data_IF_149844115530
#
_entry.id   IF_149844115530
#
_cell.length_a   1.000
_cell.length_b   1.000
_cell.length_c   1.000
_cell.angle_alpha   90.00
_cell.angle_beta   90.00
_cell.angle_gamma   90.00
#
_symmetry.space_group_name_H-M   'P 1'
#
loop_
_entity.id
_entity.type
_entity.pdbx_description
1 polymer ?
#
# COMPACT_ATOMS: atom_id res chain seq x y z
N UNK A 1 2.19 -22.56 -17.75
CA UNK A 1 1.35 -21.65 -18.89
C UNK A 1 0.71 -20.49 -18.54
N UNK A 2 -0.21 -20.92 -17.44
CA UNK A 2 -1.53 -20.09 -16.81
C UNK A 2 -1.06 -18.83 -15.91
N UNK A 3 0.56 -18.99 -15.39
CA UNK A 3 0.94 -17.99 -14.90
C UNK A 3 1.68 -16.79 -15.88
N UNK A 4 2.08 -17.40 -16.88
CA UNK A 4 2.65 -16.31 -17.98
C UNK A 4 1.47 -15.70 -18.11
N UNK A 5 0.42 -16.17 -18.84
CA UNK A 5 -1.01 -15.34 -19.52
C UNK A 5 -1.35 -14.31 -18.16
N UNK A 6 -0.86 -14.47 -16.99
CA UNK A 6 -1.26 -13.88 -15.93
C UNK A 6 -0.89 -12.19 -15.92
N UNK A 7 0.57 -12.81 -15.78
CA UNK A 7 1.85 -11.42 -15.96
C UNK A 7 1.87 -10.51 -17.32
N UNK A 8 1.41 -11.58 -18.60
CA UNK A 8 0.70 -10.82 -19.82
C UNK A 8 -0.35 -10.12 -19.67
N UNK A 9 -1.41 -10.54 -19.02
CA UNK A 9 -2.95 -9.72 -18.74
C UNK A 9 -2.70 -8.39 -17.91
N UNK A 10 -1.57 -8.81 -16.69
CA UNK A 10 -1.57 -7.62 -16.05
C UNK A 10 -0.93 -6.83 -16.88
N UNK A 11 0.05 -6.82 -17.53
CA UNK A 11 1.30 -5.60 -18.12
C UNK A 11 0.40 -5.19 -19.29
N UNK A 12 -0.91 -5.97 -20.04
CA UNK A 12 -1.35 -5.60 -21.17
C UNK A 12 -2.43 -4.77 -20.22
N UNK A 13 -3.09 -5.05 -19.49
CA UNK A 13 -4.41 -3.98 -18.56
C UNK A 13 -3.58 -2.70 -18.39
N UNK A 14 -2.40 -2.95 -17.40
CA UNK A 14 -1.80 -1.83 -17.37
C UNK A 14 -1.13 -1.07 -18.07
N UNK A 15 -0.85 -1.42 -19.56
CA UNK A 15 -0.47 -0.63 -21.01
C UNK A 15 -1.81 0.21 -21.69
N UNK A 16 -2.71 -0.66 -21.41
CA UNK A 16 -4.16 -0.56 -21.54
C UNK A 16 -4.83 0.26 -20.75
N UNK A 17 -4.79 0.96 -19.66
CA UNK A 17 -5.18 1.48 -19.23
C UNK A 17 -4.14 2.90 -18.91
N UNK A 18 -2.47 2.92 -19.38
CA UNK A 18 -1.78 4.03 -19.36
C UNK A 18 -1.53 4.33 -20.61
N UNK A 19 -2.44 3.87 -21.83
CA UNK A 19 -2.12 4.02 -23.32
C UNK A 19 -3.52 5.61 -23.52
N UNK A 20 -4.47 5.36 -22.55
CA UNK A 20 -5.88 5.85 -23.00
C UNK A 20 -6.09 5.37 -24.17
N UNK A 21 -6.31 4.41 -24.66
CA UNK A 21 -6.47 3.89 -25.98
C UNK A 21 -7.53 3.24 -25.61
N UNK A 22 -8.92 3.64 -25.13
CA UNK A 22 -10.08 3.26 -26.03
C UNK A 22 -10.39 3.90 -27.37
N UNK A 23 -9.77 4.42 -28.09
CA UNK A 23 -9.35 3.88 -29.55
C UNK A 23 -8.95 3.17 -30.44
N UNK A 24 -9.62 2.17 -30.76
CA UNK A 24 -9.76 1.55 -31.52
C UNK A 24 -8.46 1.37 -32.84
N UNK A 25 -7.58 0.51 -32.46
CA UNK A 25 -6.57 0.02 -33.14
C UNK A 25 -6.89 -1.34 -33.42
N UNK A 26 -7.26 -1.62 -34.63
CA UNK A 26 -7.42 -3.04 -35.01
C UNK A 26 -6.02 -3.64 -34.65
N UNK A 27 -5.52 -4.54 -33.93
CA UNK A 27 -5.23 -5.76 -33.97
C UNK A 27 -4.65 -6.11 -32.78
N UNK A 28 -5.03 -7.16 -31.64
CA UNK A 28 -4.66 -7.76 -30.78
C UNK A 28 -5.51 -6.94 -29.07
N UNK A 29 -6.60 -6.09 -29.13
CA UNK A 29 -7.01 -5.56 -28.95
C UNK A 29 -8.04 -6.48 -27.57
N UNK A 30 -8.04 -7.24 -26.57
CA UNK A 30 -9.08 -7.34 -25.60
C UNK A 30 -9.97 -6.85 -25.87
N UNK A 31 -11.40 -7.47 -26.16
CA UNK A 31 -12.98 -6.40 -26.71
C UNK A 31 -13.21 -6.06 -25.09
N UNK A 32 -14.13 -5.07 -24.67
CA UNK A 32 -14.90 -4.53 -23.80
C UNK A 32 -15.62 -5.38 -23.28
N UNK A 33 -16.10 -6.38 -24.48
CA UNK A 33 -16.48 -7.90 -23.98
C UNK A 33 -16.07 -9.02 -23.12
N UNK A 34 -14.68 -9.15 -23.71
CA UNK A 34 -13.99 -10.16 -23.02
C UNK A 34 -13.63 -9.66 -21.72
N UNK A 35 -13.02 -8.13 -21.52
CA UNK A 35 -12.67 -7.11 -20.01
C UNK A 35 -14.08 -7.46 -19.18
N UNK A 36 -15.28 -6.78 -19.69
CA UNK A 36 -16.48 -7.05 -18.72
C UNK A 36 -16.66 -8.68 -18.38
N UNK A 37 -16.19 -9.42 -19.15
CA UNK A 37 -16.67 -11.15 -18.99
C UNK A 37 -15.12 -11.57 -18.27
N UNK A 38 -14.24 -11.03 -18.37
CA UNK A 38 -13.34 -11.32 -17.31
C UNK A 38 -13.16 -10.74 -15.92
N UNK A 39 -13.86 -9.61 -15.41
CA UNK A 39 -14.28 -9.27 -14.78
C UNK A 39 -15.44 -9.80 -13.65
N UNK A 40 -16.32 -9.65 -14.62
CA UNK A 40 -17.73 -11.00 -14.26
C UNK A 40 -17.24 -12.57 -13.81
N UNK A 41 -16.18 -13.38 -14.51
CA UNK A 41 -15.96 -14.55 -14.06
C UNK A 41 -14.49 -14.75 -13.25
N UNK A 42 -14.56 -14.15 -12.73
CA UNK A 42 -14.00 -14.14 -11.26
C UNK A 42 -11.91 -13.97 -11.33
N UNK A 43 -11.41 -13.44 -11.95
CA UNK A 43 -10.19 -12.91 -12.62
C UNK A 43 -9.99 -11.18 -11.32
N UNK A 44 -10.08 -11.93 -10.14
CA UNK A 44 -9.93 -10.83 -9.15
C UNK A 44 -8.85 -10.20 -9.18
N UNK A 45 -7.74 -10.51 -9.55
CA UNK A 45 -6.38 -9.84 -9.97
C UNK A 45 -6.33 -8.71 -10.69
N UNK A 46 -7.43 -8.98 -12.10
CA UNK A 46 -7.76 -7.63 -12.60
C UNK A 46 -8.39 -6.68 -12.30
N UNK A 47 -9.70 -7.15 -11.33
CA UNK A 47 -10.65 -6.63 -10.40
C UNK A 47 -9.40 -5.59 -9.31
N UNK A 48 -9.04 -5.95 -8.54
CA UNK A 48 -7.68 -5.93 -7.91
C UNK A 48 -6.78 -4.65 -8.58
N UNK A 49 -6.55 -4.67 -9.50
CA UNK A 49 -5.48 -3.78 -10.64
C UNK A 49 -6.54 -2.43 -10.52
N UNK A 50 -7.62 -2.71 -10.79
CA UNK A 50 -8.78 -1.48 -11.57
C UNK A 50 -8.75 -0.78 -10.17
N UNK A 51 -9.18 -1.57 -9.23
CA UNK A 51 -9.56 -1.12 -7.83
C UNK A 51 -8.67 -0.08 -7.43
N UNK A 52 -7.17 -0.22 -7.97
CA UNK A 52 -6.30 0.58 -7.48
C UNK A 52 -5.77 1.46 -8.31
N UNK A 53 -6.32 1.69 -9.62
CA UNK A 53 -5.47 2.36 -10.48
C UNK A 53 -5.76 3.81 -9.95
N UNK A 54 -4.35 4.56 -10.49
CA UNK A 54 -4.46 5.67 -10.54
C UNK A 54 -3.42 6.39 -11.45
N UNK A 55 -3.83 7.58 -11.85
CA UNK A 55 -2.71 8.13 -13.31
C UNK A 55 -2.01 8.67 -12.89
N UNK A 56 -0.42 8.57 -13.49
CA UNK A 56 0.50 9.55 -13.04
C UNK A 56 0.58 10.79 -13.06
N UNK A 57 -0.39 11.20 -14.00
CA UNK A 57 -0.24 13.31 -14.09
C UNK A 57 -1.09 13.51 -12.60
N UNK A 58 -1.81 12.72 -11.95
CA UNK A 58 -2.58 13.00 -11.13
C UNK A 58 -1.68 13.41 -10.06
N UNK A 59 -0.60 12.83 -9.81
CA UNK A 59 0.29 13.21 -8.83
C UNK A 59 1.74 14.27 -9.51
N UNK A 60 1.74 13.79 -10.85
CA UNK A 60 2.35 15.05 -11.09
C UNK A 60 1.92 16.49 -11.14
N UNK A 61 0.82 16.95 -10.96
CA UNK A 61 -0.04 18.06 -10.88
C UNK A 61 0.28 18.35 -9.59
N UNK A 62 0.84 17.79 -8.55
CA UNK A 62 1.35 18.06 -7.10
C UNK A 62 2.82 18.74 -7.13
N UNK A 63 3.86 18.75 -7.93
CA UNK A 63 4.94 18.75 -8.51
C UNK A 63 5.03 20.33 -8.87
N UNK A 64 3.97 21.17 -9.32
CA UNK A 64 3.75 21.94 -10.32
C UNK A 64 3.92 23.37 -9.34
N UNK A 65 4.62 24.05 -9.69
CA UNK A 65 5.07 25.49 -8.83
C UNK A 65 3.46 26.36 -8.61
N UNK A 66 2.11 26.05 -9.63
CA UNK A 66 0.59 26.73 -9.32
C UNK A 66 0.09 26.17 -8.66
N UNK A 67 0.12 24.88 -7.72
CA UNK A 67 -0.16 24.17 -6.76
C UNK A 67 0.34 25.10 -5.23
N UNK A 68 -0.70 25.36 -4.71
CA UNK A 68 -0.60 26.17 -3.13
C UNK A 68 0.74 25.36 -2.23
N UNK A 69 1.59 25.90 -1.77
CA UNK A 69 2.77 25.91 -1.23
C UNK A 69 2.31 24.48 -0.02
N UNK A 70 1.19 24.35 0.41
CA UNK A 70 0.64 23.27 1.36
C UNK A 70 0.53 22.11 0.82
N UNK A 71 0.27 21.88 0.07
CA UNK A 71 0.37 20.58 -1.22
C UNK A 71 1.72 20.03 -2.13
N UNK A 72 2.30 21.69 -2.30
CA UNK A 72 3.25 21.25 -3.17
C UNK A 72 4.36 20.08 -2.69
N UNK A 73 4.77 18.78 -3.51
CA UNK A 73 5.51 17.94 -3.20
C UNK A 73 6.88 17.48 -3.91
N UNK A 74 8.32 17.36 -4.16
CA UNK A 74 8.73 17.05 -4.70
C UNK A 74 8.81 15.75 -5.77
N UNK A 75 9.22 16.20 -6.96
CA UNK A 75 8.94 15.35 -8.38
C UNK A 75 9.48 13.78 -7.55
N UNK A 76 10.40 13.63 -6.85
CA UNK A 76 11.39 12.32 -6.74
C UNK A 76 10.12 11.72 -5.38
N UNK A 77 9.64 12.67 -4.40
CA UNK A 77 8.48 12.31 -3.27
C UNK A 77 6.92 12.02 -4.18
N UNK A 78 6.69 12.07 -5.12
CA UNK A 78 5.70 12.23 -5.78
C UNK A 78 5.88 10.96 -6.53
N UNK A 79 7.01 10.60 -6.93
CA UNK A 79 7.26 9.07 -8.07
C UNK A 79 7.43 7.66 -6.70
N UNK A 80 7.79 8.27 -5.71
CA UNK A 80 8.20 7.36 -4.66
C UNK A 80 6.28 7.09 -4.09
N UNK A 81 5.72 8.20 -4.15
CA UNK A 81 4.16 7.99 -3.44
C UNK A 81 3.22 7.06 -4.30
N UNK A 82 3.45 8.01 -5.79
CA UNK A 82 3.26 6.85 -7.04
C UNK A 82 3.28 5.36 -7.01
N UNK A 83 4.61 4.69 -6.65
CA UNK A 83 4.69 3.38 -6.29
C UNK A 83 4.00 2.98 -5.22
N UNK A 84 3.64 3.78 -3.74
CA UNK A 84 2.97 3.24 -2.86
C UNK A 84 1.25 3.46 -3.18
N UNK A 85 1.11 4.23 -3.92
CA UNK A 85 -0.56 4.41 -3.95
C UNK A 85 -1.17 2.70 -5.45
N UNK A 86 -0.27 2.62 -6.13
CA UNK A 86 -0.35 1.23 -7.05
C UNK A 86 -0.37 0.41 -6.16
N UNK A 87 0.66 0.32 -4.63
CA UNK A 87 0.84 -1.68 -4.10
C UNK A 87 -0.43 -1.59 -3.91
N UNK A 88 -0.76 -2.77 -4.13
CA UNK A 88 -2.05 -3.47 -3.99
C UNK A 88 -1.49 -4.15 -2.39
N UNK A 89 -0.69 -4.29 -1.69
CA UNK A 89 -0.32 -4.78 -0.46
C UNK A 89 0.01 -3.08 0.50
N UNK A 90 -1.44 -3.02 0.90
CA UNK A 90 -1.74 -1.21 1.57
C UNK A 90 -1.40 -1.47 3.35
N UNK A 91 -0.70 -2.77 3.80
CA UNK A 91 -1.06 -2.94 5.05
C UNK A 91 0.15 -2.01 5.84
N UNK A 92 -0.21 -1.87 7.46
CA UNK A 92 0.75 -0.60 7.56
C UNK A 92 1.96 -1.09 7.88
N UNK A 93 2.39 -2.13 8.54
CA UNK A 93 3.77 -2.58 7.76
C UNK A 93 5.02 -2.38 6.88
N UNK A 94 3.74 -2.89 5.67
CA UNK A 94 4.53 -2.88 4.36
C UNK A 94 5.01 -1.32 4.57
N UNK A 95 3.78 -0.55 4.61
CA UNK A 95 4.02 0.97 4.39
C UNK A 95 4.76 1.13 4.95
N UNK A 96 5.25 1.46 6.40
CA UNK A 96 6.43 1.87 6.94
C UNK A 96 7.43 1.13 6.30
N UNK A 97 7.55 -0.17 6.03
CA UNK A 97 9.22 -0.60 5.39
C UNK A 97 9.21 0.21 4.25
N UNK A 98 8.52 0.42 3.28
CA UNK A 98 8.69 0.72 2.25
C UNK A 98 8.69 2.39 2.27
N UNK A 99 8.92 3.25 3.35
CA UNK A 99 9.30 4.29 3.15
C UNK A 99 10.74 4.51 3.96
N UNK A 100 11.24 3.35 4.67
CA UNK A 100 12.45 3.51 5.09
C UNK A 100 13.46 2.65 3.77
N UNK A 101 14.11 3.46 3.63
CA UNK A 101 15.59 3.39 2.25
C UNK A 101 16.34 1.69 3.05
N UNK A 102 16.54 1.55 3.91
CA UNK A 102 17.12 0.61 4.32
C UNK A 102 16.51 -0.76 4.53
N UNK A 103 14.97 -0.91 4.33
CA UNK A 103 13.98 -1.76 4.54
C UNK A 103 13.68 -1.87 3.26
N UNK A 104 13.71 -0.97 2.47
CA UNK A 104 12.93 -1.15 0.66
C UNK A 104 13.88 -1.93 -0.39
N UNK A 105 14.94 -2.54 0.25
CA UNK A 105 15.47 -3.87 -0.27
C UNK A 105 15.67 -3.20 -2.00
N UNK A 106 16.04 -4.15 -2.35
CA UNK A 106 16.57 -3.73 -3.91
C UNK A 106 15.76 -2.88 -5.28
N UNK A 107 14.72 -2.06 -4.48
CA UNK A 107 13.93 -1.49 -5.35
C UNK A 107 14.71 -0.05 -5.92
N UNK A 108 14.06 0.01 -7.12
CA UNK A 108 14.64 1.03 -7.89
C UNK A 108 14.44 2.49 -7.50
N UNK A 109 14.05 2.93 -6.74
CA UNK A 109 13.65 4.44 -6.10
C UNK A 109 14.10 4.50 -4.80
N UNK A 110 15.15 3.16 -4.33
CA UNK A 110 15.43 3.16 -2.62
C UNK A 110 16.37 4.38 -1.74
N UNK A 111 17.12 5.27 -3.08
CA UNK A 111 17.55 5.88 -2.53
C UNK A 111 16.24 7.01 -2.13
N UNK A 112 15.27 7.00 -2.87
CA UNK A 112 14.32 8.51 -2.81
C UNK A 112 13.13 8.16 -1.46
N UNK A 113 12.85 7.16 -0.99
CA UNK A 113 11.74 6.28 -0.28
C UNK A 113 12.14 7.24 0.77
N UNK A 114 13.11 7.78 1.52
CA UNK A 114 13.33 8.80 2.96
C UNK A 114 12.59 9.86 2.67
N UNK A 115 12.63 10.33 1.30
CA UNK A 115 11.94 11.85 0.95
C UNK A 115 10.42 11.82 1.61
N UNK A 116 9.76 10.84 1.56
CA UNK A 116 8.59 10.73 2.20
C UNK A 116 8.52 10.95 3.44
N UNK A 117 9.52 11.12 4.12
CA UNK A 117 9.69 10.91 5.93
C UNK A 117 9.88 12.60 5.96
N UNK A 118 10.63 12.52 5.30
CA UNK A 118 10.99 13.99 5.41
C UNK A 118 9.78 15.11 5.05
N UNK A 119 9.25 14.93 3.98
CA UNK A 119 7.99 15.61 3.80
C UNK A 119 6.61 15.42 3.86
N UNK A 120 6.60 14.71 4.98
CA UNK A 120 5.72 13.83 5.36
C UNK A 120 4.21 14.47 5.37
N UNK A 121 4.24 15.94 5.73
CA UNK A 121 3.05 16.57 6.17
C UNK A 121 2.33 16.99 4.64
N UNK A 122 3.55 17.66 3.88
CA UNK A 122 2.48 18.07 2.43
C UNK A 122 2.20 16.83 1.97
N UNK A 123 2.82 15.03 2.34
CA UNK A 123 2.54 14.21 1.33
C UNK A 123 1.45 13.68 2.19
N UNK A 124 1.20 13.87 3.11
CA UNK A 124 -0.75 13.97 4.24
C UNK A 124 -1.46 14.47 3.76
N UNK A 125 -0.99 16.08 3.23
CA UNK A 125 -2.32 17.09 2.48
C UNK A 125 -2.21 16.52 0.67
N UNK A 126 -1.38 16.00 0.44
CA UNK A 126 -2.07 15.13 -1.01
C UNK A 126 -2.90 14.21 -0.62
N UNK A 127 -2.58 13.33 0.10
CA UNK A 127 -3.46 12.29 0.72
C UNK A 127 -4.46 12.60 0.59
N UNK A 128 -5.10 13.72 1.57
CA UNK A 128 -6.50 14.17 1.78
C UNK A 128 -6.87 15.27 0.52
N UNK A 129 -6.17 15.45 -0.09
CA UNK A 129 -6.87 16.59 -1.23
C UNK A 129 -7.28 15.07 -2.42
N UNK A 130 -6.29 14.00 -2.48
CA UNK A 130 -6.54 12.70 -3.47
C UNK A 130 -8.44 12.54 -3.28
N UNK A 131 -7.99 12.45 -1.62
CA UNK A 131 -9.28 11.62 -1.38
C UNK A 131 -10.63 12.68 -1.40
N UNK A 132 -10.76 14.02 -0.96
CA UNK A 132 -11.23 14.62 -1.67
C UNK A 132 -12.27 14.90 -3.26
N UNK A 133 -10.73 14.70 -4.10
CA UNK A 133 -11.03 14.22 -5.89
C UNK A 133 -11.99 13.81 -5.92
N UNK A 134 -11.73 12.29 -5.31
CA UNK A 134 -11.82 10.78 -5.58
C UNK A 134 -13.15 10.69 -4.63
N UNK A 135 -13.57 11.29 -4.08
CA UNK A 135 -15.18 11.24 -3.50
C UNK A 135 -15.99 12.43 -4.01
N UNK A 136 -16.05 12.43 -4.91
CA UNK A 136 -17.45 13.52 -5.31
C UNK A 136 -18.52 12.53 -5.66
N UNK A 137 -20.10 13.31 -5.61
CA UNK A 137 -21.18 12.53 -5.90
C UNK A 137 -21.43 12.22 -7.40
N UNK A 138 -20.69 12.18 -8.56
CA UNK A 138 -20.31 12.28 -10.04
C UNK A 138 -19.11 11.37 -10.20
N UNK A 139 -18.20 11.27 -9.10
CA UNK A 139 -17.71 10.49 -9.20
C UNK A 139 -16.85 9.71 -8.32
N UNK A 140 -17.55 8.87 -7.30
CA UNK A 140 -17.19 8.08 -5.88
C UNK A 140 -16.43 6.91 -6.16
N UNK A 141 -15.40 6.78 -5.92
CA UNK A 141 -14.35 5.59 -5.76
C UNK A 141 -13.81 5.38 -4.21
N UNK A 142 -15.06 4.83 -3.72
CA UNK A 142 -14.96 4.85 -2.23
C UNK A 142 -13.87 3.82 -1.51
N UNK A 143 -13.29 2.52 -2.54
CA UNK A 143 -12.14 1.94 -2.50
C UNK A 143 -10.88 2.97 -2.14
N UNK A 144 -10.46 3.79 -3.12
CA UNK A 144 -9.61 4.40 -3.32
C UNK A 144 -9.74 5.68 -2.58
N UNK A 145 -10.57 6.12 -2.12
CA UNK A 145 -10.37 6.98 -0.80
C UNK A 145 -10.37 6.25 0.49
N UNK A 146 -10.80 5.68 0.41
CA UNK A 146 -10.62 4.67 1.87
C UNK A 146 -9.29 4.36 2.18
N UNK A 147 -8.19 3.88 0.32
CA UNK A 147 -6.78 3.36 0.75
C UNK A 147 -6.18 4.91 1.01
N UNK A 148 -6.40 6.03 0.28
CA UNK A 148 -6.00 7.61 0.31
C UNK A 148 -5.45 7.77 2.05
N UNK A 149 -7.14 7.87 2.92
CA UNK A 149 -7.15 7.74 3.94
C UNK A 149 -6.54 7.06 5.13
N UNK A 150 -6.08 5.75 4.84
CA UNK A 150 -4.89 4.49 5.26
C UNK A 150 -3.60 4.97 5.03
N UNK A 151 -3.19 4.91 3.76
CA UNK A 151 -2.09 5.63 3.06
C UNK A 151 -1.71 7.02 4.20
N UNK A 152 -2.57 8.52 4.50
CA UNK A 152 -2.06 9.40 4.64
C UNK A 152 -2.29 9.02 6.88
N UNK A 153 -2.75 8.33 7.01
CA UNK A 153 -2.55 7.87 8.65
C UNK A 153 -1.44 7.50 9.21
N UNK A 154 -0.95 6.21 7.62
CA UNK A 154 0.59 5.70 7.59
C UNK A 154 1.39 6.56 7.58
N UNK A 155 1.45 7.40 6.90
CA UNK A 155 2.42 8.28 6.53
C UNK A 155 2.45 9.16 7.50
N UNK A 156 1.44 9.90 8.13
CA UNK A 156 1.60 10.91 9.52
C UNK A 156 1.88 9.85 11.04
N UNK A 157 1.89 8.77 10.76
CA UNK A 157 2.40 7.94 12.15
C UNK A 157 4.08 7.99 12.04
N UNK A 158 4.39 7.79 11.07
CA UNK A 158 5.93 7.55 10.42
C UNK A 158 6.27 8.90 10.86
N UNK A 159 6.05 9.91 10.50
CA UNK A 159 6.31 11.72 10.49
C UNK A 159 6.05 12.29 11.73
N UNK A 160 5.27 11.68 12.48
CA UNK A 160 5.37 11.48 14.30
C UNK A 160 6.10 10.94 14.52
N UNK A 161 6.59 9.70 14.45
CA UNK A 161 7.55 8.46 15.06
C UNK A 161 9.08 9.35 14.67
N UNK A 162 8.97 10.09 13.68
CA UNK A 162 10.27 10.40 13.17
C UNK A 162 10.74 11.77 13.75
N UNK A 163 9.48 12.53 14.12
CA UNK A 163 9.90 14.00 15.31
C UNK A 163 10.46 13.33 16.26
N UNK A 164 9.49 12.11 17.11
CA UNK A 164 9.54 11.98 18.75
C UNK A 164 10.79 11.41 18.57
N UNK A 165 11.71 10.89 17.51
CA UNK A 165 12.98 10.22 17.14
C UNK A 165 14.08 10.96 16.66
N UNK A 166 14.47 12.16 16.61
CA UNK A 166 15.09 12.97 15.80
C UNK A 166 15.40 12.67 14.55
N UNK A 167 14.80 11.87 13.85
CA UNK A 167 15.08 11.34 12.66
C UNK A 167 15.24 12.21 11.62
N UNK A 168 13.91 13.45 11.55
CA UNK A 168 14.61 14.16 10.63
C UNK A 168 15.42 15.10 10.53
N UNK A 169 16.10 15.35 11.44
CA UNK A 169 17.46 15.91 11.21
C UNK A 169 18.76 14.91 10.49
N UNK A 170 18.87 13.76 11.29
CA UNK A 170 19.40 12.94 10.57
C UNK A 170 19.37 12.81 8.76
N UNK A 171 17.88 12.29 8.68
CA UNK A 171 17.99 12.37 7.29
C UNK A 171 18.25 13.89 6.35
N UNK A 172 18.15 15.04 6.97
CA UNK A 172 18.57 16.63 6.66
C UNK A 172 20.23 16.75 6.16
N UNK A 173 20.65 15.92 7.37
CA UNK A 173 22.26 16.34 7.48
C UNK A 173 23.13 15.12 6.63
N UNK A 174 22.23 14.17 6.67
CA UNK A 174 23.08 12.81 5.58
C UNK A 174 22.85 13.93 4.02
N UNK A 175 21.42 14.44 3.59
CA UNK A 175 21.78 15.05 2.37
C UNK A 175 22.84 15.42 2.10
N UNK A 176 23.63 15.94 3.42
CA UNK A 176 24.86 17.22 2.80
C UNK A 176 26.17 16.65 2.98
N UNK A 177 26.09 15.61 3.13
CA UNK A 177 27.61 15.00 3.08
C UNK A 177 27.51 14.09 1.81
N UNK A 178 28.21 14.72 0.27
CA UNK A 178 28.71 14.25 -1.03
C UNK A 178 30.37 13.85 -0.58
N UNK A 179 30.14 12.70 -1.13
CA UNK A 179 31.70 11.62 -1.07
C UNK A 179 32.21 11.30 -0.23
N UNK A 180 32.51 10.30 -0.49
CA UNK A 180 33.79 9.16 0.09
C UNK A 180 33.79 8.43 1.58
N UNK A 181 33.07 8.68 2.26
CA UNK A 181 33.40 7.33 3.86
C UNK A 181 32.06 7.27 3.95
N UNK A 182 32.20 5.70 3.05
CA UNK A 182 31.06 4.99 3.61
C UNK A 182 31.72 4.59 5.07
N UNK A 183 30.50 4.63 6.18
CA UNK A 183 30.89 3.88 7.67
C UNK A 183 30.09 2.38 7.24
N UNK A 184 31.37 1.27 7.59
CA UNK A 184 31.26 -0.42 7.49
C UNK A 184 30.76 -0.52 8.58
N UNK A 185 29.50 -0.42 9.12
CA UNK A 185 28.57 -0.55 10.11
C UNK A 185 27.45 -0.86 9.44
N UNK A 186 26.40 -1.54 10.22
CA UNK A 186 25.14 -1.83 9.77
C UNK A 186 24.32 -0.90 10.33
N UNK A 187 23.88 -0.54 8.80
CA UNK A 187 23.02 0.69 9.12
C UNK A 187 21.63 0.46 9.57
N UNK A 188 21.54 1.21 10.90
CA UNK A 188 20.19 0.68 11.90
C UNK A 188 19.07 1.25 10.93
N UNK A 189 18.39 0.44 10.27
CA UNK A 189 16.60 0.84 10.28
C UNK A 189 16.41 2.46 10.95
N UNK A 190 16.06 2.99 10.40
CA UNK A 190 15.39 4.31 11.65
C UNK A 190 13.57 4.36 12.23
N UNK A 191 13.16 3.45 10.95
CA UNK A 191 11.51 2.77 11.35
C UNK A 191 11.34 1.37 12.13
N UNK A 192 12.36 0.90 12.50
CA UNK A 192 12.53 -0.61 13.10
C UNK A 192 11.87 -0.71 14.31
N UNK A 193 11.68 0.39 15.28
CA UNK A 193 11.32 0.44 16.29
C UNK A 193 9.78 0.39 16.30
N UNK A 194 9.01 1.40 15.73
CA UNK A 194 7.79 1.54 15.25
C UNK A 194 7.17 0.06 14.18
N UNK A 195 7.85 -0.49 13.28
CA UNK A 195 7.72 -2.11 12.95
C UNK A 195 7.53 -2.52 14.14
N UNK A 196 8.04 -2.77 14.95
CA UNK A 196 8.32 -3.73 15.96
C UNK A 196 6.88 -3.39 17.16
N UNK A 197 6.84 -2.24 17.24
CA UNK A 197 5.12 -1.72 17.76
C UNK A 197 4.01 -2.49 17.38
N UNK A 198 4.13 -2.07 15.59
CA UNK A 198 2.36 -2.62 15.09
C UNK A 198 2.75 -4.15 15.03
N UNK A 199 4.07 -5.45 15.17
CA UNK A 199 3.86 -6.45 14.51
C UNK A 199 3.76 -7.08 16.02
N UNK A 200 4.14 -6.35 17.38
CA UNK A 200 4.01 -6.48 18.17
C UNK A 200 2.48 -7.62 18.55
N UNK A 201 2.60 -9.13 18.61
CA UNK A 201 0.73 -9.81 18.90
C UNK A 201 0.77 -9.32 20.29
N UNK A 202 -1.04 -9.43 20.86
CA UNK A 202 -1.67 -9.88 21.79
C UNK A 202 -1.89 -11.60 21.92
N UNK A 203 -1.66 -11.79 22.82
CA UNK A 203 -1.97 -12.87 23.67
C UNK A 203 -3.89 -13.19 23.16
N UNK A 204 -4.47 -14.03 22.58
CA UNK A 204 -3.88 -15.53 22.63
C UNK A 204 -3.13 -15.74 21.85
N UNK A 205 -3.57 -15.32 20.28
CA UNK A 205 -3.15 -16.16 18.93
C UNK A 205 -2.12 -15.30 18.36
N UNK A 206 -1.26 -14.23 18.99
CA UNK A 206 -0.26 -13.56 18.95
C UNK A 206 -0.13 -12.90 17.85
N UNK A 207 -1.29 -12.49 16.74
CA UNK A 207 -1.78 -11.39 15.82
C UNK A 207 -1.22 -9.86 16.30
N UNK A 208 -0.43 -9.32 14.98
CA UNK A 208 -0.36 -7.81 15.05
C UNK A 208 -1.11 -7.11 15.99
N UNK A 209 -1.18 -6.92 17.27
CA UNK A 209 -1.86 -6.19 18.04
C UNK A 209 -1.95 -4.49 18.05
N UNK A 210 -0.46 -4.03 17.75
CA UNK A 210 -0.75 -2.45 17.32
C UNK A 210 -0.77 -2.34 15.91
N UNK A 211 -1.08 -3.13 15.04
CA UNK A 211 -1.46 -2.82 13.59
C UNK A 211 -2.51 -3.08 13.76
N UNK A 212 -3.81 -3.67 14.45
CA UNK A 212 -5.11 -3.64 14.91
C UNK A 212 -5.79 -2.81 15.38
N UNK A 213 -5.02 -2.12 16.53
CA UNK A 213 -5.13 -1.22 17.15
C UNK A 213 -5.26 0.20 16.47
N UNK A 214 -4.19 0.48 15.53
CA UNK A 214 -4.09 1.41 14.90
C UNK A 214 -5.22 1.54 13.82
N UNK A 215 -5.07 0.12 13.14
CA UNK A 215 -6.58 0.51 11.86
C UNK A 215 -7.90 1.10 12.59
N UNK A 216 -7.91 0.28 13.97
CA UNK A 216 -9.40 0.44 14.67
C UNK A 216 -9.19 1.84 15.30
N UNK A 217 -7.99 2.68 15.46
CA UNK A 217 -8.25 4.42 16.19
C UNK A 217 -8.51 4.72 14.88
N UNK A 218 -8.18 4.66 13.83
CA UNK A 218 -7.88 5.69 12.27
C UNK A 218 -9.11 4.98 11.77
N UNK A 219 -9.70 4.19 11.47
CA UNK A 219 -11.23 4.28 10.68
C UNK A 219 -11.83 5.15 11.01
N UNK A 220 -12.24 5.73 12.52
CA UNK A 220 -13.18 6.63 12.61
C UNK A 220 -13.43 8.17 11.92
N UNK A 221 -11.80 8.09 11.87
CA UNK A 221 -11.08 9.87 11.37
C UNK A 221 -10.76 9.82 9.59
N UNK A 222 -11.96 8.76 9.28
CA UNK A 222 -12.18 9.51 7.69
C UNK A 222 -13.22 9.97 7.36
N UNK A 223 -13.36 11.24 6.44
CA UNK A 223 -14.06 12.37 6.63
C UNK A 223 -15.15 12.32 5.97
N UNK A 224 -15.63 11.06 5.10
CA UNK A 224 -17.02 10.35 4.80
C UNK A 224 -18.03 9.57 5.32
N UNK A 225 -18.26 9.67 6.22
CA UNK A 225 -19.08 8.59 6.90
C UNK A 225 -20.44 8.39 5.81
N UNK A 226 -20.68 8.66 5.21
CA UNK A 226 -21.92 8.39 3.99
C UNK A 226 -21.56 7.78 3.03
N UNK A 227 -20.24 6.97 2.80
CA UNK A 227 -19.46 6.12 2.36
C UNK A 227 -19.96 4.78 2.60
N UNK A 228 -20.72 4.04 1.47
CA UNK A 228 -21.22 2.53 2.31
C UNK A 228 -20.03 1.98 2.24
N UNK A 229 -19.20 1.68 1.76
CA UNK A 229 -17.98 0.84 1.70
C UNK A 229 -17.79 1.07 3.36
N UNK A 230 -17.01 2.35 3.84
CA UNK A 230 -16.87 2.48 5.49
C UNK A 230 -17.67 2.36 6.14
N UNK A 231 -18.87 2.41 5.97
CA UNK A 231 -19.91 1.94 7.05
C UNK A 231 -20.06 0.13 6.97
N UNK A 232 -19.89 -0.30 5.99
CA UNK A 232 -19.74 -1.91 6.25
C UNK A 232 -18.54 -2.25 6.64
N UNK A 233 -17.61 -2.01 6.45
CA UNK A 233 -15.83 -1.96 6.98
C UNK A 233 -16.14 -1.90 8.46
N UNK A 234 -16.07 -0.28 9.16
CA UNK A 234 -16.77 -0.17 10.51
C UNK A 234 -18.01 -1.19 10.97
N UNK A 235 -18.92 -1.19 10.31
CA UNK A 235 -19.64 -2.50 11.45
C UNK A 235 -18.91 -4.09 11.66
N UNK A 236 -18.16 -4.80 9.96
CA UNK A 236 -18.06 -5.49 10.80
C UNK A 236 -16.80 -5.90 11.47
N UNK A 237 -16.16 -4.42 11.61
CA UNK A 237 -14.64 -4.56 12.42
C UNK A 237 -15.04 -4.08 14.03
N UNK A 238 -16.54 -3.56 14.51
CA UNK A 238 -16.90 -3.87 15.69
C UNK A 238 -17.87 -4.87 16.07
N UNK A 239 -18.03 -5.70 15.31
CA UNK A 239 -18.35 -7.22 15.64
C UNK A 239 -17.51 -8.22 15.50
N UNK A 240 -16.52 -8.02 15.83
CA UNK A 240 -14.82 -9.10 15.54
C UNK A 240 -13.82 -8.60 16.99
N UNK A 241 -13.59 -8.83 17.91
CA UNK A 241 -12.94 -8.93 18.93
C UNK A 241 -11.49 -8.57 18.37
N UNK A 242 -10.57 -7.47 18.95
CA UNK A 242 -9.30 -7.44 18.65
C UNK A 242 -8.01 -8.80 18.96
N UNK A 243 -7.13 -9.59 18.70
CA UNK A 243 -6.75 -10.47 18.35
C UNK A 243 -7.73 -12.00 17.71
N UNK A 244 -8.59 -11.61 17.34
CA UNK A 244 -9.22 -13.12 16.86
C UNK A 244 -9.15 -12.56 15.57
N UNK A 245 -9.67 -13.81 14.49
CA UNK A 245 -9.62 -13.51 12.61
C UNK A 245 -11.05 -13.65 12.73
N UNK A 246 -11.83 -12.93 11.56
CA UNK A 246 -10.55 -12.08 10.78
C UNK A 246 -10.12 -10.54 11.30
N UNK A 247 -9.14 -10.11 11.15
CA UNK A 247 -8.82 -9.24 11.57
C UNK A 247 -8.77 -7.56 10.98
N UNK A 248 -8.99 -6.45 11.33
CA UNK A 248 -9.26 -5.28 10.48
C UNK A 248 -8.56 -5.37 9.46
N UNK A 249 -7.43 -5.50 9.67
CA UNK A 249 -6.38 -5.37 8.42
C UNK A 249 -7.19 -5.80 7.65
N UNK A 250 -7.50 -7.82 7.23
CA UNK A 250 -8.38 -8.70 6.32
C UNK A 250 -9.63 -7.71 6.20
N UNK A 251 -10.25 -7.76 6.71
CA UNK A 251 -12.02 -7.02 6.49
C UNK A 251 -10.98 -5.58 5.50
N UNK A 252 -10.28 -4.76 5.66
CA UNK A 252 -9.87 -3.84 5.16
C UNK A 252 -9.49 -4.63 3.76
N UNK A 253 -8.86 -4.94 3.48
CA UNK A 253 -7.66 -5.98 2.75
C UNK A 253 -9.16 -6.37 1.71
N UNK A 254 -10.11 -7.00 1.82
CA UNK A 254 -10.92 -7.65 1.31
C UNK A 254 -12.08 -6.51 0.81
N UNK A 255 -12.69 -5.21 1.27
CA UNK A 255 -13.02 -4.22 0.93
C UNK A 255 -12.28 -3.34 -0.02
N UNK A 256 -11.33 -2.74 -0.44
CA UNK A 256 -10.35 -2.45 -1.32
C UNK A 256 -9.77 -2.82 -2.74
N UNK A 257 -9.68 -3.94 -2.17
CA UNK A 257 -8.96 -4.97 -3.00
C UNK A 257 -10.24 -5.79 -3.64
N UNK A 258 -10.89 -5.68 -3.18
CA UNK A 258 -12.18 -6.53 -3.85
C UNK A 258 -12.17 -8.34 -2.79
N UNK A 259 -13.11 -9.34 -3.23
CA UNK A 259 -13.30 -10.48 -3.11
C UNK A 259 -12.16 -11.36 -3.45
N UNK A 260 -10.94 -11.01 -2.83
CA UNK A 260 -9.80 -12.61 -2.67
C UNK A 260 -10.53 -13.51 -2.54
N UNK A 261 -11.02 -14.83 -3.09
CA UNK A 261 -11.51 -16.12 -2.20
C UNK A 261 -10.14 -16.87 -1.42
N UNK A 262 -9.79 -16.19 -1.49
CA UNK A 262 -8.07 -16.65 -0.78
C UNK A 262 -7.19 -15.91 0.72
N UNK A 263 -8.15 -16.46 1.80
CA UNK A 263 -7.96 -16.47 3.21
C UNK A 263 -8.29 -17.41 3.65
N UNK A 264 -9.22 -18.73 3.13
CA UNK A 264 -9.62 -19.37 3.87
C UNK A 264 -9.54 -20.85 3.42
N UNK A 265 -8.81 -21.45 2.35
CA UNK A 265 -8.29 -22.63 2.31
C UNK A 265 -6.60 -22.54 2.28
N UNK A 266 -6.23 -22.99 3.48
CA UNK A 266 -4.95 -23.36 4.38
C UNK A 266 -4.09 -24.21 3.40
N UNK A 267 -4.33 -24.46 2.41
CA UNK A 267 -3.83 -25.96 1.53
C UNK A 267 -2.18 -25.03 0.71
N UNK A 268 -2.24 -23.94 0.09
CA UNK A 268 -1.47 -23.62 -1.12
C UNK A 268 -0.69 -22.61 -0.53
N UNK A 269 0.25 -22.96 -0.54
CA UNK A 269 2.02 -21.64 -0.07
C UNK A 269 1.77 -21.30 -1.21
N UNK A 270 1.52 -20.74 -2.20
CA UNK A 270 1.59 -19.35 -2.97
C UNK A 270 0.97 -18.78 -2.59
N UNK A 271 -0.51 -18.70 -1.86
CA UNK A 271 -1.50 -18.12 -1.40
C UNK A 271 -1.22 -17.47 -0.56
N UNK A 272 -0.22 -17.84 0.94
CA UNK A 272 -0.28 -17.04 1.61
C UNK A 272 0.43 -16.20 1.84
N UNK A 273 0.55 -14.58 2.57
CA UNK A 273 0.92 -13.50 2.73
C UNK A 273 2.24 -14.03 3.69
N UNK A 274 3.13 -12.80 3.68
CA UNK A 274 3.98 -12.80 4.51
C UNK A 274 3.24 -12.44 6.10
N UNK A 275 3.42 -12.54 7.17
CA UNK A 275 2.87 -12.01 8.52
C UNK A 275 4.05 -11.23 9.15
N UNK A 276 5.08 -10.68 8.13
CA UNK A 276 5.61 -9.25 8.28
C UNK A 276 4.45 -8.19 7.40
N UNK A 277 5.41 -8.16 6.18
CA UNK A 277 5.14 -7.31 5.38
C UNK A 277 3.74 -7.37 4.38
N UNK A 278 3.18 -8.45 4.71
CA UNK A 278 1.92 -8.94 4.16
C UNK A 278 2.15 -9.38 2.81
N UNK A 279 3.92 -9.22 1.57
CA UNK A 279 3.84 -9.53 0.45
C UNK A 279 3.36 -11.07 0.02
N UNK A 280 2.57 -11.22 -0.90
CA UNK A 280 2.28 -12.71 -1.71
C UNK A 280 3.21 -12.81 -2.48
N UNK A 281 3.62 -14.07 -2.84
CA UNK A 281 4.15 -14.85 -3.77
C UNK A 281 3.99 -14.30 -5.39
N UNK A 282 4.80 -13.92 -5.89
CA UNK A 282 4.61 -13.26 -7.55
C UNK A 282 5.75 -13.84 -8.35
N UNK A 283 5.80 -14.31 -8.92
CA UNK A 283 6.41 -14.76 -10.40
C UNK A 283 7.44 -14.98 -10.06
N UNK A 284 8.74 -15.48 -9.02
CA UNK A 284 9.99 -15.68 -9.25
C UNK A 284 10.40 -14.21 -8.16
N UNK A 285 9.66 -13.08 -7.94
CA UNK A 285 10.47 -11.78 -7.81
C UNK A 285 10.35 -11.83 -6.01
N UNK A 286 9.42 -12.68 -5.16
CA UNK A 286 9.34 -13.03 -3.58
C UNK A 286 9.14 -14.66 -3.09
N UNK A 287 9.56 -15.21 -2.90
CA UNK A 287 9.64 -16.41 -2.03
C UNK A 287 8.87 -16.67 -0.69
N UNK A 288 7.76 -17.36 -0.74
CA UNK A 288 7.19 -17.29 0.62
C UNK A 288 7.26 -18.63 1.38
N UNK A 289 7.69 -18.70 2.21
CA UNK A 289 8.65 -19.39 3.03
C UNK A 289 7.51 -19.95 4.22
N UNK A 290 7.38 -20.46 4.85
CA UNK A 290 6.99 -21.38 6.28
C UNK A 290 7.45 -21.46 7.21
N UNK A 291 7.55 -21.10 8.95
CA UNK A 291 8.20 -20.95 9.52
C UNK A 291 8.67 -22.51 10.00
N UNK A 292 10.07 -23.11 9.83
CA UNK A 292 10.19 -24.17 10.55
C UNK A 292 10.03 -24.46 11.42
N UNK A 293 9.81 -23.74 12.38
CA UNK A 293 9.41 -24.00 14.31
C UNK A 293 7.82 -24.39 13.97
N UNK A 294 6.89 -23.11 13.97
CA UNK A 294 5.00 -23.56 14.60
C UNK A 294 5.30 -24.17 12.78
N UNK A 295 5.38 -23.95 11.77
CA UNK A 295 4.60 -23.96 10.58
C UNK A 295 3.26 -23.36 10.07
N UNK A 296 2.97 -22.57 11.30
CA UNK A 296 1.22 -21.72 10.92
C UNK A 296 1.20 -20.45 10.22
N UNK A 297 2.72 -19.67 10.47
CA UNK A 297 3.29 -18.57 10.10
C UNK A 297 4.08 -18.44 8.60
N UNK A 298 4.13 -17.31 7.59
CA UNK A 298 4.85 -17.87 6.49
C UNK A 298 5.60 -16.53 6.71
N UNK A 299 6.96 -16.11 6.11
CA UNK A 299 7.71 -15.16 5.84
C UNK A 299 8.07 -15.23 4.42
N UNK A 300 8.23 -13.82 3.95
CA UNK A 300 8.72 -13.91 2.53
C UNK A 300 10.64 -13.55 2.68
N UNK A 301 11.34 -14.60 2.30
CA UNK A 301 12.72 -14.43 1.60
C UNK A 301 13.32 -13.21 0.49
#
# INVERSE_FOLDING_TARGET
>A
MALFQLSALMDTSLKALRSGLFQRTEDETMSLEDFHTAVTDGNHSVSTVINNFLEEYELEFYTQSTVPTKLRIHTNTARVLYDLLLDINFTPVKIIMSLDSHMAGSHPLVMHRDTIIGEWRPVVKVLEDLLERYFVPHQTHEALALKFHLLACCVRKVGEYAEEHGLLASLANAKCATSEQAPAGPTVSHLRGLVKEFLNGTDPHGLPGGQERFLRHILPSFPHHESTLWQYVVRQIAQVQPGYSPTALSILEYAINGQAPFALSSDDLSSQACSTCGDRGNNDSVIIKRCQNCREVAYCS
#
